data_IF_388639216194
#
_entry.id   IF_388639216194
#
_cell.length_a   1.000
_cell.length_b   1.000
_cell.length_c   1.000
_cell.angle_alpha   90.00
_cell.angle_beta   90.00
_cell.angle_gamma   90.00
#
_symmetry.space_group_name_H-M   'P 1'
#
loop_
_entity.id
_entity.type
_entity.pdbx_description
1 polymer ?
#
# COMPACT_ATOMS: atom_id res chain seq x y z
N UNK A 1 -16.37 -5.61 18.25
CA UNK A 1 -15.29 -4.50 18.60
C UNK A 1 -15.88 -2.72 17.32
N UNK A 2 -16.97 -2.74 16.61
CA UNK A 2 -17.52 -2.04 16.09
C UNK A 2 -18.06 -1.15 16.48
N UNK A 3 -17.97 -0.55 17.67
CA UNK A 3 -18.88 0.36 18.21
C UNK A 3 -17.94 1.59 18.68
N UNK A 4 -16.68 0.89 18.85
CA UNK A 4 -15.51 1.64 19.63
C UNK A 4 -15.10 2.86 18.57
N UNK A 5 -14.67 2.20 17.15
CA UNK A 5 -14.77 3.08 16.05
C UNK A 5 -15.21 4.29 15.63
N UNK A 6 -15.92 4.50 15.49
CA UNK A 6 -17.41 5.20 15.59
C UNK A 6 -17.06 6.53 16.21
N UNK A 7 -17.16 6.05 17.19
CA UNK A 7 -17.12 7.07 18.60
C UNK A 7 -16.28 8.07 19.05
N UNK A 8 -14.88 7.79 19.00
CA UNK A 8 -13.40 8.74 19.32
C UNK A 8 -12.83 8.65 18.00
N UNK A 9 -12.27 7.68 17.15
CA UNK A 9 -11.61 8.45 16.13
C UNK A 9 -11.47 9.47 15.24
N UNK A 10 -12.90 9.65 14.86
CA UNK A 10 -13.00 10.93 14.01
C UNK A 10 -13.10 12.62 14.95
N UNK A 11 -12.72 12.98 15.69
CA UNK A 11 -12.75 13.91 16.32
C UNK A 11 -11.42 15.02 16.71
N UNK A 12 -10.36 14.20 16.08
CA UNK A 12 -8.74 14.44 16.34
C UNK A 12 -7.73 14.05 15.22
N UNK A 13 -8.59 14.37 14.09
CA UNK A 13 -7.39 14.57 12.94
C UNK A 13 -7.20 16.40 12.36
N UNK A 14 -6.08 16.92 12.71
CA UNK A 14 -5.58 18.01 12.47
C UNK A 14 -4.91 17.92 11.02
N UNK A 15 -4.71 19.00 10.78
CA UNK A 15 -4.21 19.15 9.25
C UNK A 15 -2.90 20.18 9.28
N UNK A 16 -1.91 20.20 8.74
CA UNK A 16 -0.84 20.94 9.12
C UNK A 16 -0.30 21.18 7.58
N UNK A 17 -0.50 22.21 6.97
CA UNK A 17 0.44 22.40 5.35
C UNK A 17 1.92 22.86 5.95
N UNK A 18 2.78 22.18 5.08
CA UNK A 18 3.75 22.58 4.68
C UNK A 18 4.06 22.25 3.33
N UNK A 19 5.41 23.13 3.01
CA UNK A 19 5.99 23.29 1.65
C UNK A 19 5.91 21.84 0.40
N UNK A 20 4.71 21.86 -0.22
CA UNK A 20 4.99 20.75 -1.04
C UNK A 20 3.94 19.46 -0.39
N UNK A 21 3.32 19.35 0.86
CA UNK A 21 2.50 18.14 1.42
C UNK A 21 1.98 19.20 2.31
N UNK A 22 0.75 18.22 2.52
CA UNK A 22 -0.36 18.40 4.07
C UNK A 22 0.10 17.15 4.73
N UNK A 23 0.09 17.85 5.84
CA UNK A 23 0.67 16.59 7.16
C UNK A 23 -0.90 16.29 7.48
N UNK A 24 -1.37 15.24 7.82
CA UNK A 24 -2.36 14.73 8.60
C UNK A 24 -1.84 14.05 9.84
N UNK A 25 -2.23 14.11 11.37
CA UNK A 25 -1.97 13.94 12.45
C UNK A 25 -3.08 13.65 13.26
N UNK A 26 -3.39 12.42 13.86
CA UNK A 26 -4.34 11.81 14.79
C UNK A 26 -3.78 11.49 15.30
N UNK A 27 -4.29 11.98 16.76
CA UNK A 27 -3.91 11.59 18.07
C UNK A 27 -4.92 10.47 19.24
N UNK A 28 -4.50 9.63 19.20
CA UNK A 28 -5.98 8.55 20.11
C UNK A 28 -4.74 7.73 21.32
N UNK A 29 -4.76 7.63 22.73
CA UNK A 29 -4.43 6.83 23.44
C UNK A 29 -4.50 5.34 23.23
N UNK A 30 -5.55 4.60 22.16
CA UNK A 30 -5.36 3.31 21.98
C UNK A 30 -5.35 3.22 20.48
N UNK A 31 -4.96 4.11 19.33
CA UNK A 31 -4.21 3.73 18.22
C UNK A 31 -3.14 2.27 18.52
N UNK A 32 -2.52 2.53 19.31
CA UNK A 32 -1.81 0.55 18.92
C UNK A 32 -2.35 -0.37 19.26
N UNK A 33 -3.88 -0.03 20.30
CA UNK A 33 -5.02 -1.17 20.19
C UNK A 33 -5.54 -1.99 18.55
N UNK A 34 -5.39 -0.57 17.82
CA UNK A 34 -5.80 -0.75 16.63
C UNK A 34 -4.37 -1.16 15.63
N UNK A 35 -3.32 -0.24 15.95
CA UNK A 35 -2.32 -0.38 14.82
C UNK A 35 -1.14 -1.39 15.53
N UNK A 36 -1.22 -2.38 16.39
CA UNK A 36 -0.23 -2.77 17.20
C UNK A 36 1.33 -3.05 16.96
N UNK A 37 1.07 -2.83 15.35
CA UNK A 37 2.30 -2.52 14.76
C UNK A 37 3.87 -0.92 14.76
N UNK A 38 2.59 -0.60 15.49
CA UNK A 38 3.16 1.13 15.90
C UNK A 38 3.88 1.10 17.39
N UNK A 39 5.05 0.68 16.95
CA UNK A 39 6.59 0.41 17.73
C UNK A 39 7.84 1.84 17.70
N UNK A 40 8.95 1.88 18.52
CA UNK A 40 9.71 2.96 18.48
C UNK A 40 10.55 2.93 17.43
N UNK A 41 11.01 3.40 16.86
CA UNK A 41 12.09 3.49 15.76
C UNK A 41 11.53 3.89 14.48
N UNK A 42 12.37 3.42 13.20
CA UNK A 42 12.11 3.89 11.88
C UNK A 42 10.82 2.32 11.94
N UNK A 43 9.92 2.62 10.44
CA UNK A 43 8.80 1.59 9.95
C UNK A 43 9.41 -0.09 9.56
N UNK A 44 10.61 0.41 9.04
CA UNK A 44 11.47 -0.35 8.15
C UNK A 44 12.34 -0.76 9.12
N UNK A 45 12.69 -0.88 9.86
CA UNK A 45 13.13 -1.42 11.59
C UNK A 45 12.65 -2.26 12.39
N UNK A 46 11.47 -2.22 12.66
CA UNK A 46 10.81 -3.08 13.21
C UNK A 46 9.30 -4.00 12.81
N UNK A 47 9.46 -5.23 13.41
CA UNK A 47 8.42 -6.19 13.02
C UNK A 47 6.87 -5.52 12.56
N UNK A 48 6.74 -5.91 11.61
CA UNK A 48 4.84 -5.08 11.17
C UNK A 48 4.36 -6.97 10.73
N UNK A 49 3.82 -7.36 11.62
CA UNK A 49 2.96 -8.26 11.42
C UNK A 49 1.69 -7.99 11.55
N UNK A 50 0.50 -8.88 10.87
CA UNK A 50 -0.96 -8.67 11.15
C UNK A 50 -1.29 -9.47 12.57
N UNK A 51 -1.96 -9.11 13.27
CA UNK A 51 -2.92 -10.01 14.50
C UNK A 51 -3.94 -10.58 13.75
N UNK A 52 -4.29 -11.46 14.21
CA UNK A 52 -5.29 -12.71 13.34
C UNK A 52 -6.44 -11.95 13.06
N UNK A 53 -6.91 -11.14 13.81
CA UNK A 53 -8.40 -10.31 13.17
C UNK A 53 -7.66 -9.16 11.92
N UNK A 54 -6.72 -8.77 11.65
CA UNK A 54 -6.27 -7.77 10.76
C UNK A 54 -6.13 -9.11 9.57
N UNK A 55 -5.53 -9.81 10.00
CA UNK A 55 -5.70 -11.36 8.57
C UNK A 55 -6.61 -11.37 8.41
N UNK A 56 -7.87 -11.57 8.80
CA UNK A 56 -8.82 -11.95 8.62
C UNK A 56 -9.84 -10.63 7.86
N UNK A 57 -9.28 -9.71 7.96
CA UNK A 57 -10.30 -8.51 7.40
C UNK A 57 -9.17 -8.27 6.23
N UNK A 58 -7.69 -8.22 6.07
CA UNK A 58 -6.96 -8.52 4.71
C UNK A 58 -7.32 -9.29 4.09
N UNK A 59 -7.55 -10.92 3.97
CA UNK A 59 -8.06 -12.09 4.00
C UNK A 59 -9.18 -11.95 2.85
N UNK A 60 -10.01 -11.38 3.24
CA UNK A 60 -11.31 -11.07 3.34
C UNK A 60 -11.62 -9.78 2.27
N UNK A 61 -10.84 -9.18 2.25
CA UNK A 61 -10.62 -7.39 1.85
C UNK A 61 -9.58 -7.47 0.81
N UNK A 62 -8.50 -8.00 0.42
CA UNK A 62 -7.24 -7.65 -0.12
C UNK A 62 -7.21 -6.45 -0.84
N UNK A 63 -8.46 -6.45 -1.79
CA UNK A 63 -8.40 -5.04 -3.08
C UNK A 63 -8.04 -3.73 -1.95
N UNK A 64 -8.85 -3.83 -0.57
CA UNK A 64 -8.76 -2.38 0.30
C UNK A 64 -7.38 -2.00 0.99
N UNK A 65 -6.53 -3.02 1.09
CA UNK A 65 -5.57 -3.30 1.39
C UNK A 65 -4.61 -2.43 0.24
N UNK A 66 -4.89 -3.55 -1.10
CA UNK A 66 -3.42 -3.15 -1.88
C UNK A 66 -3.84 -1.61 -2.26
N UNK A 67 -5.36 -1.03 -2.46
CA UNK A 67 -5.25 0.46 -2.70
C UNK A 67 -4.59 1.21 -1.96
N UNK A 68 -4.84 1.10 -0.21
CA UNK A 68 -4.22 1.49 0.29
C UNK A 68 -2.44 1.90 0.10
N UNK A 69 -1.97 0.73 0.22
CA UNK A 69 -0.41 0.22 -0.48
C UNK A 69 0.13 1.15 -1.48
N UNK A 70 -1.04 0.78 -2.73
CA UNK A 70 -0.30 1.32 -3.72
C UNK A 70 -0.76 3.35 -3.61
N UNK A 71 -2.20 3.45 -2.89
CA UNK A 71 -1.60 4.59 -2.50
C UNK A 71 -0.59 5.37 -1.84
N UNK A 72 -0.24 4.96 -0.94
CA UNK A 72 0.77 5.55 0.20
C UNK A 72 2.17 5.22 -0.66
N UNK A 73 2.76 4.52 -1.56
CA UNK A 73 3.85 3.99 -1.68
C UNK A 73 4.19 3.81 -3.07
N UNK A 74 2.69 3.56 -3.70
CA UNK A 74 3.14 2.84 -5.30
C UNK A 74 3.50 4.36 -5.89
N UNK A 75 3.04 3.52 -7.53
CA UNK A 75 3.18 4.88 -8.26
C UNK A 75 2.76 3.75 -9.40
N UNK A 76 2.12 4.97 -10.22
CA UNK A 76 1.50 4.18 -11.65
C UNK A 76 2.16 5.35 -12.60
N UNK A 77 2.62 4.99 -13.34
CA UNK A 77 3.20 5.90 -14.99
C UNK A 77 2.93 5.30 -16.40
N UNK A 78 3.29 5.83 -17.08
CA UNK A 78 3.68 4.74 -18.69
C UNK A 78 5.35 5.03 -18.88
N UNK A 79 5.43 3.75 -18.53
CA UNK A 79 7.23 3.45 -19.13
C UNK A 79 7.17 3.25 -20.26
N UNK A 80 8.00 4.03 -20.96
CA UNK A 80 8.92 3.94 -22.28
C UNK A 80 10.10 3.59 -22.59
N UNK A 81 10.70 2.40 -23.57
CA UNK A 81 11.29 1.59 -23.69
C UNK A 81 11.79 1.35 -24.59
N UNK A 82 13.29 1.35 -25.41
CA UNK A 82 13.32 0.91 -26.72
C UNK A 82 13.73 -0.59 -26.53
N UNK A 83 13.13 -0.77 -27.94
CA UNK A 83 13.65 -2.35 -27.99
C UNK A 83 13.79 -2.87 -29.18
N UNK A 84 15.00 -3.27 -29.88
CA UNK A 84 15.54 -3.90 -31.01
C UNK A 84 15.12 -2.70 -31.98
N UNK A 85 15.51 -1.22 -31.40
CA UNK A 85 15.48 -0.13 -31.93
C UNK A 85 14.01 0.51 -32.12
N UNK A 86 13.06 0.01 -31.86
CA UNK A 86 11.64 0.28 -31.71
C UNK A 86 11.22 0.92 -30.43
N UNK A 87 10.19 1.79 -30.46
CA UNK A 87 10.27 2.41 -28.93
C UNK A 87 9.21 2.14 -28.42
N UNK A 88 8.38 1.54 -27.60
CA UNK A 88 7.49 0.82 -27.21
C UNK A 88 7.08 1.55 -25.67
N UNK A 89 5.36 1.58 -25.13
CA UNK A 89 4.85 2.22 -24.56
C UNK A 89 3.92 1.66 -23.64
N UNK A 90 4.01 1.36 -22.07
CA UNK A 90 3.22 0.05 -21.93
C UNK A 90 2.81 1.13 -20.62
N UNK A 91 1.71 0.70 -19.88
CA UNK A 91 1.21 1.37 -18.60
C UNK A 91 1.83 0.38 -17.53
N UNK A 92 2.47 0.79 -16.49
CA UNK A 92 2.77 0.24 -15.20
C UNK A 92 2.89 0.81 -13.75
N UNK A 93 3.35 -0.16 -12.38
CA UNK A 93 2.02 -0.33 -11.69
C UNK A 93 4.17 -0.02 -10.97
N UNK A 94 4.50 0.21 -9.98
CA UNK A 94 5.50 -0.08 -8.80
C UNK A 94 5.49 0.32 -7.50
N UNK A 95 5.56 -0.66 -6.54
CA UNK A 95 5.36 -0.24 -4.95
C UNK A 95 6.63 -0.39 -4.57
N UNK A 96 7.13 0.62 -3.80
CA UNK A 96 8.08 1.01 -3.47
C UNK A 96 7.92 0.94 -1.89
N UNK A 97 8.72 -0.41 -0.90
CA UNK A 97 9.01 -0.06 0.15
C UNK A 97 10.51 -0.81 0.91
N UNK A 98 10.73 -0.02 2.28
CA UNK A 98 12.08 -1.19 2.76
C UNK A 98 11.65 -1.74 3.53
N UNK A 99 10.28 -1.98 4.23
CA UNK A 99 9.54 -2.92 4.84
C UNK A 99 9.68 -4.47 4.24
N UNK A 100 10.32 -4.94 4.32
CA UNK A 100 10.40 -6.42 4.17
C UNK A 100 8.88 -6.93 4.35
N UNK A 101 8.76 -6.84 5.47
CA UNK A 101 7.18 -7.04 5.84
C UNK A 101 6.58 -6.86 5.76
N UNK A 102 5.93 -5.34 5.10
CA UNK A 102 4.90 -5.06 4.47
C UNK A 102 4.97 -4.97 3.14
N UNK A 103 6.12 -5.46 2.69
CA UNK A 103 6.42 -5.98 1.25
C UNK A 103 5.72 -7.86 1.03
N UNK A 104 5.58 -8.33 2.12
CA UNK A 104 5.33 -9.36 2.32
C UNK A 104 3.93 -9.33 2.51
N UNK A 105 3.07 -8.15 3.20
CA UNK A 105 1.92 -8.52 2.87
C UNK A 105 1.44 -8.19 1.83
N UNK A 106 1.87 -7.34 0.99
CA UNK A 106 1.60 -6.47 -0.65
C UNK A 106 2.03 -7.49 -1.21
N UNK A 107 2.59 -8.51 -1.26
CA UNK A 107 2.91 -9.56 -2.18
C UNK A 107 1.62 -10.57 -1.55
N UNK A 108 1.17 -10.98 -0.61
CA UNK A 108 0.25 -11.93 -0.76
C UNK A 108 -1.19 -11.68 -0.56
N UNK A 109 -1.21 -10.34 -0.80
CA UNK A 109 -2.49 -9.33 -1.10
C UNK A 109 -2.73 -9.29 -2.53
N UNK A 110 -1.59 -9.27 -3.61
CA UNK A 110 -1.45 -8.95 -4.90
C UNK A 110 -2.16 -10.96 -5.28
N UNK A 111 -1.72 -11.79 -4.61
CA UNK A 111 -1.59 -13.39 -4.85
C UNK A 111 -2.84 -13.48 -4.64
N UNK A 112 -3.53 -13.25 -3.31
CA UNK A 112 -4.96 -13.00 -3.59
C UNK A 112 -5.79 -12.78 -4.58
N UNK A 113 -5.16 -11.61 -5.15
CA UNK A 113 -6.25 -10.84 -6.21
C UNK A 113 -5.56 -11.17 -7.46
N UNK A 114 -4.56 -12.18 -8.04
CA UNK A 114 -4.48 -12.92 -8.73
C UNK A 114 -3.45 -12.05 -9.47
N UNK A 115 -3.41 -10.98 -8.91
CA UNK A 115 -2.18 -10.33 -9.69
C UNK A 115 -1.15 -10.82 -9.76
N UNK A 116 -0.41 -10.73 -11.46
CA UNK A 116 0.80 -10.87 -11.29
C UNK A 116 1.67 -10.09 -11.12
N UNK A 117 2.78 -10.06 -10.17
CA UNK A 117 3.78 -9.33 -9.99
C UNK A 117 5.27 -10.40 -10.11
N UNK A 118 6.31 -9.42 -10.05
CA UNK A 118 7.63 -9.59 -10.30
C UNK A 118 8.45 -8.86 -8.69
N UNK A 119 9.52 -9.31 -8.60
CA UNK A 119 10.59 -8.40 -7.74
C UNK A 119 11.77 -8.00 -8.80
N UNK A 120 12.07 -6.75 -8.44
CA UNK A 120 13.11 -6.52 -9.07
C UNK A 120 14.15 -6.51 -8.41
N UNK A 121 14.43 -4.94 -7.53
CA UNK A 121 15.09 -5.00 -6.35
C UNK A 121 14.49 -5.92 -4.69
N UNK A 122 15.22 -6.18 -4.01
CA UNK A 122 14.47 -6.40 -2.84
C UNK A 122 13.14 -5.48 -2.14
N UNK A 123 13.11 -4.56 -2.44
CA UNK A 123 12.62 -3.36 -2.14
C UNK A 123 11.26 -2.51 -2.93
N UNK A 124 11.74 -3.20 -4.23
CA UNK A 124 10.36 -2.70 -5.32
C UNK A 124 9.88 -4.06 -6.07
N UNK A 125 8.52 -3.69 -6.00
CA UNK A 125 7.35 -4.59 -6.52
C UNK A 125 6.90 -3.94 -7.81
N UNK A 126 7.41 -3.97 -9.03
CA UNK A 126 6.94 -3.97 -10.45
C UNK A 126 5.89 -4.41 -10.96
N UNK A 127 4.72 -4.26 -11.62
CA UNK A 127 3.90 -4.65 -12.25
C UNK A 127 3.45 -4.18 -13.25
N UNK A 128 3.55 -4.71 -14.25
CA UNK A 128 3.81 -4.53 -15.82
C UNK A 128 3.09 -5.49 -17.29
N UNK A 129 2.79 -6.72 -16.34
CA UNK A 129 1.79 -7.20 -17.20
C UNK A 129 0.59 -6.96 -17.55
N UNK A 130 -0.05 -6.49 -18.86
CA UNK A 130 -0.77 -5.67 -19.20
C UNK A 130 -2.12 -5.93 -18.22
N UNK A 131 -2.42 -7.68 -18.66
CA UNK A 131 -4.04 -8.20 -17.79
C UNK A 131 -3.73 -7.81 -16.21
N UNK A 132 -2.56 -7.81 -15.47
CA UNK A 132 -2.21 -7.90 -14.12
C UNK A 132 -2.44 -6.08 -13.90
N UNK A 133 -2.09 -4.90 -14.70
CA UNK A 133 -2.01 -3.59 -14.85
C UNK A 133 -3.52 -3.12 -14.72
N UNK A 134 -4.57 -3.99 -15.66
CA UNK A 134 -5.92 -3.78 -16.37
C UNK A 134 -6.31 -4.14 -14.29
N UNK A 135 -5.98 -4.96 -13.83
CA UNK A 135 -6.53 -5.65 -12.68
C UNK A 135 -6.41 -4.76 -11.50
N UNK A 136 -5.17 -4.14 -11.65
CA UNK A 136 -4.78 -3.20 -10.30
C UNK A 136 -5.65 -1.53 -10.86
N UNK A 137 -5.94 -1.66 -11.96
CA UNK A 137 -6.51 -0.25 -11.84
C UNK A 137 -7.84 -0.24 -11.52
N UNK A 138 -8.81 -1.17 -11.84
CA UNK A 138 -9.82 -1.88 -11.33
C UNK A 138 -9.65 -1.63 -9.60
N UNK A 139 -9.19 -2.18 -9.12
CA UNK A 139 -8.41 -2.36 -7.68
C UNK A 139 -8.14 -1.08 -7.11
N UNK A 140 -7.13 -0.51 -7.72
CA UNK A 140 -6.66 0.58 -7.06
C UNK A 140 -7.28 2.10 -7.37
N UNK A 141 -8.62 2.24 -8.44
CA UNK A 141 -8.46 3.17 -8.57
C UNK A 141 -7.72 4.33 -9.32
N UNK A 142 -8.69 5.39 -9.90
CA UNK A 142 -7.51 6.47 -9.93
C UNK A 142 -6.55 7.16 -9.12
N UNK A 143 -5.51 7.09 -9.46
CA UNK A 143 -3.88 7.32 -8.43
C UNK A 143 -3.56 8.96 -9.31
N UNK A 144 -3.74 9.40 -8.32
CA UNK A 144 -3.63 11.68 -8.16
C UNK A 144 -1.95 11.36 -8.51
#
# INVERSE_FOLDING_TARGET
MTHAMTVCGARTAGYQENPGYIGVRAHWTHWPCLLPQHGPGAEHRREITLTDWQQEFVDEYPGRLVRGLFHSDGSRFINRVITQGRPYSYPRYNFVNESVDIMRICQKALDRLGIDWRMAPRNALPVARRSAVARLDEVVGPKW
#
